data_IF_397075081547
#
_entry.id   IF_397075081547
#
_cell.length_a   1.000
_cell.length_b   1.000
_cell.length_c   1.000
_cell.angle_alpha   90.00
_cell.angle_beta   90.00
_cell.angle_gamma   90.00
#
_symmetry.space_group_name_H-M   'P 1'
#
loop_
_entity.id
_entity.type
_entity.pdbx_description
1 polymer ?
#
# COMPACT_ATOMS: atom_id res chain seq x y z
N UNK A 1 -15.94 -23.28 -24.98
CA UNK A 1 -14.43 -23.30 -24.82
C UNK A 1 -13.79 -24.44 -23.86
N UNK A 2 -12.78 -25.14 -24.05
CA UNK A 2 -12.52 -26.32 -23.17
C UNK A 2 -11.49 -26.24 -22.23
N UNK A 3 -12.06 -26.35 -20.95
CA UNK A 3 -11.18 -26.49 -20.28
C UNK A 3 -9.77 -28.12 -20.62
N UNK A 4 -8.49 -26.91 -19.78
CA UNK A 4 -7.52 -27.70 -20.37
C UNK A 4 -6.62 -27.75 -19.16
N UNK A 5 -6.81 -29.61 -18.93
CA UNK A 5 -6.60 -30.28 -17.37
C UNK A 5 -5.26 -30.63 -17.78
N UNK A 6 -4.12 -30.09 -17.30
CA UNK A 6 -2.32 -30.36 -16.88
C UNK A 6 -2.31 -30.91 -15.57
N UNK A 7 -3.18 -31.11 -14.55
CA UNK A 7 -2.94 -31.80 -13.53
C UNK A 7 -1.73 -32.89 -13.94
N UNK A 8 -1.15 -33.21 -12.43
CA UNK A 8 -0.05 -34.66 -12.48
C UNK A 8 0.90 -34.19 -13.52
N UNK A 9 1.25 -33.30 -14.66
CA UNK A 9 1.88 -33.33 -15.60
C UNK A 9 3.10 -32.75 -15.48
N UNK A 10 4.43 -33.27 -16.22
CA UNK A 10 5.68 -32.36 -16.34
C UNK A 10 5.72 -31.42 -17.22
N UNK A 11 5.44 -30.01 -16.67
CA UNK A 11 6.15 -29.28 -18.14
C UNK A 11 7.48 -28.61 -17.65
N UNK A 12 8.22 -29.11 -18.53
CA UNK A 12 9.56 -28.54 -17.63
C UNK A 12 10.23 -27.42 -19.07
N UNK A 13 10.80 -26.55 -18.55
CA UNK A 13 11.57 -25.70 -19.78
C UNK A 13 11.12 -25.25 -20.79
N UNK A 14 9.83 -24.67 -20.43
CA UNK A 14 8.71 -24.16 -21.56
C UNK A 14 8.35 -22.79 -20.84
N UNK A 15 8.46 -22.07 -22.35
CA UNK A 15 8.50 -20.53 -22.05
C UNK A 15 7.11 -19.77 -22.45
N UNK A 16 6.78 -19.29 -20.98
CA UNK A 16 5.16 -19.19 -20.90
C UNK A 16 4.53 -17.57 -20.81
N UNK A 17 6.39 -16.45 -21.29
CA UNK A 17 6.45 -15.37 -21.24
C UNK A 17 5.09 -14.68 -21.90
N UNK A 18 4.72 -15.01 -22.87
CA UNK A 18 3.40 -14.42 -23.66
C UNK A 18 1.90 -15.86 -23.87
N UNK A 19 2.00 -16.64 -22.55
CA UNK A 19 0.73 -17.81 -22.65
C UNK A 19 -0.29 -16.83 -21.75
N UNK A 20 -1.50 -16.71 -22.46
CA UNK A 20 -2.48 -16.80 -21.91
C UNK A 20 -3.66 -18.16 -21.48
N UNK A 21 -3.09 -17.77 -20.17
CA UNK A 21 -3.89 -19.44 -19.54
C UNK A 21 -5.39 -19.28 -19.15
N UNK A 22 -6.19 -19.34 -19.94
CA UNK A 22 -7.29 -18.94 -19.42
C UNK A 22 -7.91 -20.14 -19.25
N UNK A 23 -8.71 -20.55 -17.58
CA UNK A 23 -9.42 -21.83 -17.64
C UNK A 23 -8.35 -23.03 -17.56
N UNK A 24 -7.48 -23.20 -16.67
CA UNK A 24 -6.37 -24.19 -17.21
C UNK A 24 -6.10 -24.29 -15.06
N UNK A 25 -6.34 -25.85 -15.51
CA UNK A 25 -5.91 -26.94 -14.36
C UNK A 25 -4.75 -27.10 -14.23
N UNK A 26 -3.50 -26.77 -13.62
CA UNK A 26 -2.07 -27.12 -12.94
C UNK A 26 -1.69 -27.30 -11.54
N UNK A 27 -3.06 -27.96 -11.01
CA UNK A 27 -3.39 -29.00 -9.76
C UNK A 27 -1.67 -29.93 -9.91
N UNK A 28 -0.84 -30.08 -9.13
CA UNK A 28 0.55 -30.86 -8.97
C UNK A 28 1.09 -30.78 -10.28
N UNK A 29 0.78 -30.14 -11.23
CA UNK A 29 2.08 -29.99 -12.47
C UNK A 29 3.09 -29.74 -11.49
N UNK A 30 4.30 -30.28 -12.57
CA UNK A 30 6.01 -29.79 -12.42
C UNK A 30 6.21 -28.64 -13.51
N UNK A 31 6.69 -27.69 -12.87
CA UNK A 31 6.49 -26.08 -13.81
C UNK A 31 7.82 -25.94 -13.90
N UNK A 32 9.41 -26.78 -12.76
CA UNK A 32 10.81 -26.88 -12.93
C UNK A 32 11.17 -26.20 -14.11
N UNK A 33 11.96 -25.07 -14.24
CA UNK A 33 12.85 -24.75 -14.87
C UNK A 33 11.68 -23.94 -16.27
N UNK A 34 10.38 -23.97 -15.84
CA UNK A 34 9.56 -23.30 -16.64
C UNK A 34 9.76 -21.34 -16.59
N UNK A 35 9.50 -20.62 -17.45
CA UNK A 35 9.92 -19.57 -17.26
C UNK A 35 8.58 -18.48 -17.87
N UNK A 36 7.69 -17.90 -16.50
CA UNK A 36 6.81 -16.68 -16.80
C UNK A 36 7.35 -15.30 -17.11
N UNK A 37 6.01 -14.73 -17.94
CA UNK A 37 6.44 -12.94 -18.09
C UNK A 37 7.48 -12.37 -17.62
N UNK A 38 7.16 -12.63 -15.91
CA UNK A 38 7.92 -11.33 -14.92
C UNK A 38 7.74 -12.00 -14.07
N UNK A 39 8.94 -12.38 -13.23
CA UNK A 39 8.39 -12.60 -11.97
C UNK A 39 9.03 -11.09 -10.99
N UNK A 40 7.66 -11.00 -10.79
CA UNK A 40 7.25 -9.61 -9.91
C UNK A 40 8.33 -9.85 -8.16
N UNK A 41 8.90 -8.83 -8.00
CA UNK A 41 8.85 -8.91 -6.67
C UNK A 41 7.64 -9.36 -5.49
N UNK A 42 8.21 -9.63 -4.22
CA UNK A 42 6.95 -9.68 -2.99
C UNK A 42 6.24 -8.38 -3.24
N UNK A 43 5.09 -8.81 -3.66
CA UNK A 43 4.38 -7.60 -3.49
C UNK A 43 3.43 -6.94 -2.50
N UNK A 44 3.82 -6.14 -1.70
CA UNK A 44 3.72 -5.43 -0.04
C UNK A 44 1.90 -4.92 -0.03
N UNK A 45 1.87 -4.09 -0.90
CA UNK A 45 0.61 -3.05 -0.80
C UNK A 45 -0.10 -3.28 -1.94
N UNK A 46 -1.37 -3.21 -2.28
CA UNK A 46 -2.25 -2.99 -3.53
C UNK A 46 -2.85 -1.99 -3.18
N UNK A 47 -3.55 -1.28 -4.10
CA UNK A 47 -5.03 -0.45 -4.61
C UNK A 47 -5.94 -0.31 -5.16
N UNK A 48 -6.97 0.15 -5.09
CA UNK A 48 -7.88 0.06 -6.35
C UNK A 48 -7.81 1.71 -6.73
N UNK A 49 -7.92 2.43 -7.26
CA UNK A 49 -8.64 3.69 -8.09
C UNK A 49 -9.80 3.91 -7.72
N UNK A 50 -10.02 5.21 -7.45
CA UNK A 50 -11.63 5.20 -6.97
C UNK A 50 -12.48 4.81 -7.93
N UNK A 51 -12.48 4.79 -8.76
CA UNK A 51 -13.40 4.42 -10.07
C UNK A 51 -13.55 2.76 -10.63
N UNK A 52 -12.25 2.05 -9.86
CA UNK A 52 -12.01 0.62 -10.13
C UNK A 52 -11.48 0.27 -11.03
N UNK A 53 -11.02 1.14 -12.12
CA UNK A 53 -10.79 0.94 -13.39
C UNK A 53 -8.48 0.64 -13.25
N UNK A 54 -7.98 0.98 -12.58
CA UNK A 54 -6.77 0.76 -12.22
C UNK A 54 -6.52 0.27 -11.18
N UNK A 55 -5.29 -0.61 -11.17
CA UNK A 55 -4.96 -1.53 -9.78
C UNK A 55 -3.25 -0.47 -9.41
N UNK A 56 -2.92 -0.18 -8.29
CA UNK A 56 -1.56 0.04 -8.06
C UNK A 56 -0.94 -0.68 -6.91
N UNK A 57 0.26 -1.51 -7.52
CA UNK A 57 1.05 -2.42 -6.84
C UNK A 57 1.88 -2.03 -6.09
N UNK A 58 2.79 -1.74 -4.92
CA UNK A 58 4.05 -1.92 -4.59
C UNK A 58 4.85 -3.02 -4.48
N UNK A 59 5.87 -3.29 -4.46
CA UNK A 59 7.08 -4.59 -4.32
C UNK A 59 8.26 -3.79 -3.47
N UNK A 60 9.11 -5.35 -3.53
CA UNK A 60 10.38 -5.46 -3.00
C UNK A 60 11.64 -4.93 -3.73
N UNK A 61 11.15 -4.78 -4.90
CA UNK A 61 12.26 -4.46 -5.79
C UNK A 61 11.92 -2.65 -5.87
N UNK A 62 11.39 -1.97 -5.14
CA UNK A 62 11.34 -0.73 -5.34
C UNK A 62 11.09 -0.35 -6.14
N UNK A 63 9.83 -1.37 -6.79
CA UNK A 63 8.92 -0.41 -7.67
C UNK A 63 7.46 -0.45 -7.38
N UNK A 64 6.81 0.24 -8.12
CA UNK A 64 5.26 0.72 -8.38
C UNK A 64 5.14 0.21 -9.41
N UNK A 65 4.01 -0.20 -9.83
CA UNK A 65 3.18 -0.61 -10.52
C UNK A 65 1.59 -0.53 -10.54
N UNK A 66 1.24 -0.06 -11.90
CA UNK A 66 0.02 0.37 -12.39
C UNK A 66 -0.89 -0.57 -13.95
N UNK A 67 -1.49 -1.01 -13.20
CA UNK A 67 -2.52 -2.17 -13.94
C UNK A 67 -3.70 -1.31 -14.18
N UNK A 68 -4.27 -2.00 -15.14
CA UNK A 68 -6.01 -1.45 -16.08
C UNK A 68 -6.41 -3.24 -15.32
N UNK A 69 -7.30 -2.58 -14.35
CA UNK A 69 -8.37 -3.50 -13.20
C UNK A 69 -8.31 -5.03 -14.03
N UNK A 70 -8.99 -4.48 -15.26
CA UNK A 70 -10.09 -5.61 -15.93
C UNK A 70 -9.28 -6.70 -16.90
N UNK A 71 -8.39 -6.31 -17.14
CA UNK A 71 -7.14 -6.93 -18.35
C UNK A 71 -5.69 -7.56 -17.70
N UNK A 72 -5.55 -6.75 -16.29
CA UNK A 72 -4.49 -7.14 -16.11
C UNK A 72 -2.85 -6.41 -16.22
N UNK A 73 -3.47 -5.55 -17.53
CA UNK A 73 -2.13 -5.30 -18.55
C UNK A 73 -1.36 -3.71 -17.46
N UNK A 74 0.11 -3.97 -17.13
CA UNK A 74 0.69 -2.86 -16.98
C UNK A 74 1.04 -1.74 -17.66
N UNK A 75 0.05 -0.95 -17.18
CA UNK A 75 0.11 0.15 -17.82
C UNK A 75 1.51 1.47 -17.76
N UNK A 76 2.08 1.44 -16.47
CA UNK A 76 3.09 2.38 -15.88
C UNK A 76 3.65 1.42 -14.70
N UNK A 77 5.01 1.93 -14.30
CA UNK A 77 5.88 1.28 -13.55
C UNK A 77 6.75 2.89 -13.27
N UNK A 78 6.42 2.71 -11.82
CA UNK A 78 6.84 4.07 -11.26
C UNK A 78 8.32 3.88 -10.55
N UNK A 79 9.14 4.57 -10.56
CA UNK A 79 10.35 4.37 -10.12
C UNK A 79 11.29 5.18 -9.46
N UNK A 80 11.78 5.19 -8.00
CA UNK A 80 12.75 6.15 -7.24
C UNK A 80 12.66 6.09 -5.88
N UNK A 81 11.68 4.94 -5.48
CA UNK A 81 12.38 3.81 -4.22
C UNK A 81 13.41 4.21 -4.21
N UNK A 82 14.23 4.06 -2.85
CA UNK A 82 15.63 2.97 -3.11
C UNK A 82 15.92 2.11 -1.96
N UNK A 83 14.40 1.96 -1.97
CA UNK A 83 14.28 0.39 -0.83
C UNK A 83 12.86 -0.36 -1.23
N UNK A 84 12.59 -1.76 -0.77
CA UNK A 84 11.08 -1.71 -0.48
C UNK A 84 9.60 -1.03 -0.65
N UNK A 85 8.66 -1.09 -1.59
CA UNK A 85 7.52 0.16 -1.47
C UNK A 85 6.61 -1.09 -0.70
N UNK A 86 6.24 -0.54 0.81
CA UNK A 86 5.72 -1.24 1.93
C UNK A 86 4.44 -0.76 1.89
N UNK A 87 3.73 0.22 1.25
CA UNK A 87 2.44 0.80 1.36
C UNK A 87 2.10 1.69 0.34
N UNK A 88 1.25 1.76 -0.78
CA UNK A 88 0.22 2.53 -1.78
C UNK A 88 -0.89 2.64 -1.36
N UNK A 89 -1.53 3.64 -2.69
CA UNK A 89 -2.49 4.42 -2.42
C UNK A 89 -3.01 5.47 -3.23
N UNK A 90 -4.27 5.25 -3.74
CA UNK A 90 -4.34 6.10 -4.83
C UNK A 90 -5.38 7.48 -4.00
N UNK A 91 -5.08 8.95 -4.52
CA UNK A 91 -6.19 9.85 -3.91
C UNK A 91 -7.38 9.69 -4.22
N UNK A 92 -8.27 10.51 -3.94
CA UNK A 92 -9.44 10.45 -4.10
C UNK A 92 -10.13 10.90 -5.06
N UNK A 93 -9.19 11.34 -5.90
CA UNK A 93 -9.50 11.95 -7.89
C UNK A 93 -9.00 10.77 -8.53
N UNK A 94 -8.19 9.93 -7.55
CA UNK A 94 -7.39 8.40 -9.21
C UNK A 94 -6.30 9.39 -9.93
N UNK A 95 -6.04 10.97 -9.98
CA UNK A 95 -4.91 11.21 -10.36
C UNK A 95 -3.74 11.06 -9.81
N UNK A 96 -3.14 10.85 -8.68
CA UNK A 96 -1.72 10.69 -7.76
C UNK A 96 -1.93 9.41 -7.31
N UNK A 97 -0.56 8.89 -6.78
CA UNK A 97 -0.76 7.73 -6.45
C UNK A 97 0.32 8.61 -4.79
N UNK A 98 0.15 7.80 -3.57
CA UNK A 98 1.07 7.90 -2.83
C UNK A 98 1.69 6.71 -2.30
N UNK A 99 3.15 6.52 -1.97
CA UNK A 99 3.62 5.44 -1.18
C UNK A 99 4.40 6.16 -0.34
N UNK A 100 4.74 4.28 0.83
CA UNK A 100 5.77 4.59 1.77
C UNK A 100 6.65 3.64 1.48
N UNK A 101 7.85 3.69 2.24
CA UNK A 101 8.80 2.70 1.68
C UNK A 101 10.09 2.52 2.79
N UNK A 102 10.82 1.44 2.72
CA UNK A 102 11.65 0.96 4.03
C UNK A 102 12.75 2.69 3.38
N UNK A 103 12.54 3.01 2.25
CA UNK A 103 14.20 4.24 2.41
C UNK A 103 13.83 5.46 3.39
N UNK A 104 12.92 5.02 4.25
CA UNK A 104 11.75 6.16 4.95
C UNK A 104 11.19 7.29 4.40
N UNK A 105 11.13 7.32 3.20
CA UNK A 105 10.38 8.58 2.29
C UNK A 105 9.10 8.41 2.04
N UNK A 106 8.36 8.97 1.56
CA UNK A 106 6.75 8.80 1.04
C UNK A 106 6.71 9.55 0.02
N UNK A 107 6.36 9.32 -1.43
CA UNK A 107 6.71 9.55 -2.49
C UNK A 107 4.94 10.10 -3.37
N UNK A 108 4.54 11.35 -3.44
CA UNK A 108 3.62 11.86 -4.67
C UNK A 108 3.93 11.00 -5.78
N UNK A 109 3.11 10.84 -6.64
CA UNK A 109 3.12 10.19 -8.07
C UNK A 109 2.23 10.49 -8.97
N UNK A 110 2.77 10.99 -10.17
CA UNK A 110 1.41 11.51 -11.50
C UNK A 110 0.96 10.26 -11.99
N UNK A 111 -0.41 9.68 -12.06
CA UNK A 111 -0.97 8.22 -12.33
C UNK A 111 -0.90 8.51 -13.83
N UNK A 112 -0.82 9.22 -14.56
CA UNK A 112 -0.52 9.55 -15.97
C UNK A 112 0.16 9.71 -16.48
N UNK A 113 1.84 10.38 -16.40
CA UNK A 113 3.03 10.39 -16.78
C UNK A 113 3.79 9.60 -15.84
N UNK A 114 3.46 9.03 -14.49
CA UNK A 114 4.41 8.24 -14.20
C UNK A 114 5.51 9.15 -13.28
N UNK A 115 5.53 10.39 -13.13
CA UNK A 115 6.66 11.11 -12.65
C UNK A 115 6.56 10.95 -11.19
N UNK A 116 7.60 11.31 -10.54
CA UNK A 116 7.58 11.50 -8.79
C UNK A 116 7.31 12.71 -8.84
N UNK A 117 6.24 13.55 -8.32
CA UNK A 117 5.55 14.64 -8.10
C UNK A 117 6.44 15.34 -7.04
N UNK A 118 6.11 14.96 -5.94
CA UNK A 118 7.12 15.26 -4.13
C UNK A 118 7.49 13.92 -3.61
N UNK A 119 8.37 14.61 -3.01
CA UNK A 119 9.29 13.34 -1.74
C UNK A 119 8.85 13.88 -0.26
N UNK A 120 8.50 13.15 0.44
CA UNK A 120 8.16 13.82 1.89
C UNK A 120 9.67 13.02 2.58
N UNK A 121 10.07 14.06 3.60
CA UNK A 121 11.33 13.62 4.18
C UNK A 121 10.59 14.08 5.54
N UNK A 122 11.28 13.20 6.60
CA UNK A 122 11.03 13.32 7.99
C UNK A 122 10.75 12.64 9.26
N UNK A 123 10.43 11.06 8.64
CA UNK A 123 10.43 9.81 9.08
C UNK A 123 12.37 9.26 9.50
N UNK A 124 12.12 8.82 10.40
CA UNK A 124 13.84 7.84 10.72
C UNK A 124 13.95 7.03 10.55
N UNK A 125 13.21 6.01 10.22
CA UNK A 125 13.24 4.77 10.36
C UNK A 125 11.46 4.50 9.18
N UNK A 126 11.96 3.23 8.89
CA UNK A 126 11.06 2.76 7.57
C UNK A 126 9.46 3.17 7.49
N UNK A 127 8.95 3.26 6.50
CA UNK A 127 7.14 3.79 6.44
C UNK A 127 6.51 2.26 5.94
N UNK A 128 5.49 2.18 6.51
CA UNK A 128 5.10 0.90 6.89
C UNK A 128 3.61 1.25 5.92
N UNK A 129 3.11 2.68 6.20
CA UNK A 129 1.63 2.67 5.52
C UNK A 129 1.47 4.03 5.56
N UNK A 130 0.84 3.88 4.83
CA UNK A 130 0.42 5.43 4.16
C UNK A 130 -1.20 5.59 3.72
N UNK A 131 -1.77 6.92 3.93
CA UNK A 131 -3.44 6.78 3.38
C UNK A 131 -3.64 8.48 2.93
N UNK A 132 -4.36 8.61 1.62
CA UNK A 132 -4.98 9.79 1.79
C UNK A 132 -6.24 10.32 2.08
N UNK A 133 -6.14 10.93 2.88
CA UNK A 133 -7.75 12.38 3.35
C UNK A 133 -8.31 11.97 1.99
N UNK A 134 -9.89 12.16 2.69
CA UNK A 134 -11.84 12.08 1.83
C UNK A 134 -10.98 13.67 0.54
N UNK A 135 -10.14 14.58 0.84
CA UNK A 135 -10.28 15.67 0.18
C UNK A 135 -8.71 15.97 -0.65
N UNK A 136 -7.87 14.54 -0.15
CA UNK A 136 -6.70 14.64 -1.05
C UNK A 136 -5.49 15.76 -0.55
N UNK A 137 -6.04 16.69 -0.01
CA UNK A 137 -4.90 17.40 0.70
C UNK A 137 -4.35 17.35 1.98
N UNK A 138 -4.36 15.79 2.27
CA UNK A 138 -3.26 15.46 3.41
C UNK A 138 -3.11 13.94 3.13
N UNK A 139 -2.11 14.12 3.43
CA UNK A 139 -1.50 12.21 3.55
C UNK A 139 -1.40 12.14 5.25
N UNK A 140 -1.51 10.83 6.02
CA UNK A 140 -1.10 10.11 6.72
C UNK A 140 0.12 9.08 6.48
N UNK A 141 0.84 8.84 7.82
CA UNK A 141 2.16 7.90 7.37
C UNK A 141 2.04 7.52 8.95
N UNK A 142 2.26 5.59 8.78
CA UNK A 142 3.28 5.25 10.27
C UNK A 142 4.22 4.72 9.58
N UNK A 143 5.13 4.69 10.72
CA UNK A 143 7.02 3.87 10.31
C UNK A 143 7.11 3.34 11.56
N UNK A 144 7.97 2.78 11.73
CA UNK A 144 8.99 1.77 12.21
C UNK A 144 9.73 2.82 13.41
N UNK A 145 9.72 4.10 13.06
CA UNK A 145 10.32 5.03 14.37
C UNK A 145 8.99 5.82 15.34
N UNK A 146 8.14 4.96 15.41
CA UNK A 146 6.72 4.49 16.87
C UNK A 146 5.66 6.08 16.28
N UNK A 147 6.02 6.62 15.16
CA UNK A 147 5.72 8.02 15.27
C UNK A 147 4.25 7.91 14.23
N UNK A 148 3.51 8.90 13.64
CA UNK A 148 2.45 8.79 12.59
C UNK A 148 2.43 10.51 12.13
N UNK A 149 2.35 10.48 10.78
CA UNK A 149 2.87 11.98 10.73
C UNK A 149 1.78 12.41 10.03
N UNK A 150 1.59 13.93 9.27
CA UNK A 150 0.38 14.37 8.87
C UNK A 150 0.72 15.18 7.81
N UNK A 151 0.43 15.00 6.66
CA UNK A 151 1.43 15.88 5.85
C UNK A 151 0.67 16.77 4.59
N UNK A 152 0.86 18.15 4.50
CA UNK A 152 0.22 18.52 3.34
C UNK A 152 0.65 18.32 2.07
N UNK A 153 -0.09 17.86 0.87
CA UNK A 153 0.13 17.35 -0.02
C UNK A 153 0.68 18.20 -1.26
N UNK A 154 0.23 19.78 -0.93
CA UNK A 154 0.59 20.82 -1.72
C UNK A 154 2.12 21.35 -1.39
N UNK A 155 2.47 21.82 -0.11
CA UNK A 155 3.52 21.91 0.88
C UNK A 155 4.76 21.09 0.75
N UNK A 156 4.24 19.73 1.15
CA UNK A 156 5.44 19.02 1.69
C UNK A 156 5.64 18.86 2.68
N UNK A 157 5.23 20.23 3.81
CA UNK A 157 5.14 20.05 4.88
C UNK A 157 4.80 18.88 6.35
N UNK A 158 5.51 19.02 7.38
CA UNK A 158 4.83 17.92 8.00
C UNK A 158 4.05 19.01 8.68
N UNK A 159 2.57 18.77 9.11
CA UNK A 159 1.47 19.51 9.61
C UNK A 159 1.55 19.28 10.90
N UNK A 160 1.55 17.47 11.08
CA UNK A 160 1.50 17.10 12.74
C UNK A 160 2.23 16.12 12.83
N UNK A 161 2.72 15.78 13.99
CA UNK A 161 3.97 14.27 14.44
C UNK A 161 2.72 13.48 15.52
N UNK A 162 2.20 12.61 15.56
CA UNK A 162 1.51 11.94 16.75
C UNK A 162 2.45 11.04 17.44
N UNK A 163 2.51 11.44 18.56
CA UNK A 163 3.52 10.83 19.64
C UNK A 163 2.68 9.58 20.59
N UNK A 164 3.10 8.36 20.76
CA UNK A 164 2.53 7.95 21.75
C UNK A 164 2.33 6.20 21.49
N UNK A 165 2.44 5.64 20.57
CA UNK A 165 3.22 4.10 19.86
C UNK A 165 4.36 4.15 20.73
N UNK A 166 4.59 2.94 21.39
CA UNK A 166 5.50 2.58 22.09
C UNK A 166 6.46 1.20 20.87
N UNK A 167 5.85 0.81 20.14
CA UNK A 167 6.36 0.36 19.42
C UNK A 167 6.03 0.83 17.64
N UNK A 168 6.40 -0.14 16.56
CA UNK A 168 6.54 0.86 15.40
C UNK A 168 4.65 0.31 14.79
N UNK A 169 4.44 0.94 14.29
CA UNK A 169 3.32 1.87 13.58
C UNK A 169 3.05 1.20 12.46
N UNK A 170 2.38 -0.14 12.00
CA UNK A 170 2.29 -0.87 10.84
C UNK A 170 1.30 -0.52 9.90
N UNK A 171 -0.26 0.44 10.43
CA UNK A 171 -0.96 0.48 10.11
C UNK A 171 -1.42 1.98 10.04
N UNK A 172 -2.35 2.80 9.09
CA UNK A 172 -2.72 3.54 10.10
C UNK A 172 -3.59 3.88 8.70
N UNK A 173 -4.75 5.02 8.83
CA UNK A 173 -6.04 4.92 8.27
C UNK A 173 -6.94 6.07 8.99
N UNK A 174 -7.32 7.51 7.67
CA UNK A 174 -7.99 8.20 7.76
C UNK A 174 -9.90 7.75 8.52
N UNK A 175 -10.73 8.27 9.15
CA UNK A 175 -12.30 8.27 9.42
C UNK A 175 -13.16 8.88 8.09
N UNK A 176 -14.08 7.82 7.68
CA UNK A 176 -14.85 9.07 6.44
C UNK A 176 -14.68 10.45 6.52
N UNK A 177 -14.62 11.31 7.52
CA UNK A 177 -15.03 12.18 7.56
C UNK A 177 -13.85 13.25 7.94
N UNK A 178 -12.31 12.53 7.60
CA UNK A 178 -11.26 13.02 7.58
C UNK A 178 -10.89 13.68 9.11
N UNK A 179 -11.45 13.41 9.77
CA UNK A 179 -11.26 14.08 11.95
C UNK A 179 -10.49 13.49 12.51
N UNK A 180 -10.37 11.96 12.28
CA UNK A 180 -10.42 11.09 13.12
C UNK A 180 -9.27 10.13 12.20
N UNK A 181 -7.61 10.38 13.20
CA UNK A 181 -6.87 8.85 12.31
C UNK A 181 -6.75 7.61 13.45
N UNK A 182 -7.52 6.28 12.70
CA UNK A 182 -6.56 5.22 13.51
C UNK A 182 -5.33 4.29 12.98
N UNK A 183 -4.53 4.26 14.41
CA UNK A 183 -3.63 3.62 13.99
C UNK A 183 -3.27 2.35 14.74
N UNK A 184 -2.79 1.48 14.69
CA UNK A 184 -2.04 -0.42 14.74
C UNK A 184 -0.66 -0.52 14.77
N UNK A 185 0.04 -0.88 15.87
CA UNK A 185 1.11 -1.35 15.95
C UNK A 185 1.89 -2.49 16.47
N UNK A 186 3.00 -2.58 16.73
CA UNK A 186 3.82 -3.67 17.70
C UNK A 186 3.39 -3.86 19.18
N UNK A 187 3.00 -2.40 19.69
CA UNK A 187 2.88 -2.02 21.18
C UNK A 187 1.52 -2.87 21.11
N UNK A 188 0.91 -3.38 20.35
CA UNK A 188 -0.69 -4.57 20.55
C UNK A 188 -1.52 -3.41 21.12
N UNK A 189 -1.57 -2.09 19.99
CA UNK A 189 -2.86 -1.09 20.91
C UNK A 189 -2.76 -0.89 19.40
N UNK A 190 -4.55 0.17 19.55
CA UNK A 190 -4.98 0.46 19.06
C UNK A 190 -5.09 1.68 18.99
N UNK A 191 -4.83 3.08 18.48
CA UNK A 191 -5.32 4.61 19.04
C UNK A 191 -5.75 5.26 17.87
N UNK A 192 -6.97 5.75 18.15
CA UNK A 192 -7.64 7.15 17.79
C UNK A 192 -7.07 8.82 17.82
N UNK A 193 -6.61 9.07 16.97
CA UNK A 193 -6.21 10.23 17.26
C UNK A 193 -7.16 11.80 16.69
N UNK A 194 -7.48 12.73 17.34
CA UNK A 194 -7.86 13.86 16.78
C UNK A 194 -7.40 14.62 15.93
N UNK A 195 -7.24 14.89 14.31
CA UNK A 195 -6.46 15.39 13.69
C UNK A 195 -6.52 16.87 13.73
N UNK A 196 -7.29 17.64 13.67
CA UNK A 196 -6.78 19.24 14.46
C UNK A 196 -6.18 19.40 15.59
N UNK A 197 -6.28 18.61 16.93
CA UNK A 197 -5.70 19.07 17.99
C UNK A 197 -4.35 18.01 18.20
N UNK A 198 -3.83 16.75 17.59
CA UNK A 198 -2.64 15.75 17.13
C UNK A 198 -3.11 15.15 18.69
N UNK A 199 -3.76 14.86 19.49
CA UNK A 199 -4.61 14.33 20.53
C UNK A 199 -5.00 12.69 20.02
N UNK A 200 -4.45 11.58 20.82
CA UNK A 200 -5.06 10.72 21.19
C UNK A 200 -6.30 10.81 21.76
N UNK A 201 -7.14 10.51 21.51
CA UNK A 201 -8.53 10.26 22.38
C UNK A 201 -8.89 9.04 22.58
N UNK A 202 -8.61 7.93 22.11
CA UNK A 202 -8.56 6.90 22.61
C UNK A 202 -7.45 5.89 22.27
N UNK A 203 -7.45 5.23 23.26
CA UNK A 203 -6.28 3.84 23.40
C UNK A 203 -7.07 2.49 23.56
N UNK A 204 -7.18 1.68 22.50
CA UNK A 204 -7.74 0.42 22.67
C UNK A 204 -6.49 -1.04 23.24
N UNK A 205 -6.74 -1.78 24.16
CA UNK A 205 -6.32 -2.46 24.54
C UNK A 205 -6.27 -3.92 24.61
N UNK A 206 -6.01 -4.84 24.57
CA UNK A 206 -6.41 -6.67 24.69
C UNK A 206 -5.65 -7.12 23.54
N UNK A 207 -5.25 -7.40 22.59
CA UNK A 207 -4.73 -7.61 21.44
C UNK A 207 -3.08 -8.61 21.96
N UNK A 208 -3.24 -9.97 22.16
CA UNK A 208 -2.31 -10.46 22.59
C UNK A 208 -1.21 -10.62 21.76
N UNK A 209 -1.13 -9.95 20.17
CA UNK A 209 0.08 -9.42 19.34
C UNK A 209 0.16 -8.44 18.65
N UNK A 210 0.93 -8.18 17.87
CA UNK A 210 1.09 -6.87 17.25
C UNK A 210 -0.07 -7.15 16.35
N UNK A 211 -0.49 -5.33 15.85
CA UNK A 211 -1.88 -4.76 15.19
C UNK A 211 -1.28 -4.59 13.64
N UNK A 212 -1.29 -5.24 12.86
CA UNK A 212 -0.66 -5.33 11.59
C UNK A 212 -1.60 -4.40 10.38
N UNK A 213 -3.02 -4.25 10.59
CA UNK A 213 -3.93 -3.48 9.83
C UNK A 213 -4.95 -2.69 10.74
N UNK A 214 -5.47 -1.74 10.47
CA UNK A 214 -6.67 -0.91 10.96
C UNK A 214 -7.20 -0.37 10.17
N UNK A 215 -8.44 -0.27 9.82
CA UNK A 215 -9.47 0.28 8.65
C UNK A 215 -10.85 1.10 9.72
N UNK A 216 -11.56 2.21 9.11
CA UNK A 216 -12.64 2.54 9.56
C UNK A 216 -13.93 1.80 8.55
N UNK A 217 -14.94 1.33 9.50
CA UNK A 217 -15.83 0.94 8.42
C UNK A 217 -16.86 2.18 7.83
N UNK A 218 -17.39 1.82 6.82
CA UNK A 218 -17.64 3.33 5.73
C UNK A 218 -19.04 3.92 6.37
N UNK A 219 -19.42 3.42 7.60
CA UNK A 219 -19.77 4.42 8.11
C UNK A 219 -19.48 5.22 9.84
N UNK A 220 -18.17 4.88 9.61
CA UNK A 220 -17.39 5.70 10.71
C UNK A 220 -17.41 5.10 12.23
N UNK A 221 -17.65 3.71 12.39
CA UNK A 221 -17.59 3.01 13.43
C UNK A 221 -16.33 2.31 13.17
N UNK A 222 -15.67 1.80 14.34
CA UNK A 222 -14.16 1.08 14.67
C UNK A 222 -14.98 -0.23 14.80
N UNK A 223 -14.75 -1.29 13.77
CA UNK A 223 -14.25 -2.79 13.72
C UNK A 223 -12.96 -3.00 14.30
#
# INVERSE_FOLDING_TARGET
>A
MQDLDFSNTVITNCDFTDAELKNVNLQDADLTDSVFKKILGSVNSVAFSPDGKLIVAGDDDSLIHIYQATTGKELVTLSGHQDQVTSVGFSPDGQTVVSGSDDETIKLWDVATGNCLETFYGHQDEVYSVGFSLNGQTVVSGSADKTIKLWDTATRNCLKTFCGHQGMVYSVGFSPDSQTIVSGGRDKTIKLWDVATGKCVHTLSGHQGMVNSVGFSPDSQIV
#
